data_IF_084550101623
#
_entry.id   IF_084550101623
#
_cell.length_a   1.000
_cell.length_b   1.000
_cell.length_c   1.000
_cell.angle_alpha   90.00
_cell.angle_beta   90.00
_cell.angle_gamma   90.00
#
_symmetry.space_group_name_H-M   'P 1'
#
loop_
_entity.id
_entity.type
_entity.pdbx_description
1 polymer ?
#
# COMPACT_ATOMS: atom_id res chain seq x y z
N UNK A 1 -2.96 10.90 12.18
CA UNK A 1 -1.89 10.78 11.08
C UNK A 1 -2.80 9.45 10.30
N UNK A 2 -2.34 10.00 8.52
CA UNK A 2 -3.27 9.13 8.01
C UNK A 2 -2.45 8.05 7.80
N UNK A 3 -2.49 6.78 7.29
CA UNK A 3 -1.99 5.57 7.40
C UNK A 3 -2.17 4.87 5.55
N UNK A 4 -1.09 4.17 5.85
CA UNK A 4 -1.75 3.22 4.13
C UNK A 4 -2.88 2.38 4.14
N UNK A 5 -3.40 2.20 2.79
CA UNK A 5 -4.15 0.94 2.40
C UNK A 5 -4.10 -0.16 3.52
N UNK A 6 -5.32 -0.66 4.25
CA UNK A 6 -5.25 -1.56 5.19
C UNK A 6 -6.74 -2.06 4.42
N UNK A 7 -6.68 -3.84 4.75
CA UNK A 7 -7.81 -4.47 5.47
C UNK A 7 -8.76 -4.22 6.66
N UNK A 8 -9.87 -4.49 6.50
CA UNK A 8 -10.34 -4.37 7.65
C UNK A 8 -11.20 -6.14 7.51
N UNK A 9 -10.79 -6.47 9.48
CA UNK A 9 -11.50 -8.09 9.12
C UNK A 9 -12.90 -7.57 9.91
N UNK A 10 -13.86 -8.61 9.07
CA UNK A 10 -15.18 -8.51 9.59
C UNK A 10 -15.72 -9.84 10.23
N UNK A 11 -15.90 -10.38 11.23
CA UNK A 11 -15.99 -11.76 11.46
C UNK A 11 -17.82 -12.06 11.49
N UNK A 12 -17.55 -13.19 11.31
CA UNK A 12 -19.48 -13.92 11.19
C UNK A 12 -20.02 -14.06 9.86
N UNK A 13 -21.48 -13.71 9.55
CA UNK A 13 -21.81 -14.42 8.46
C UNK A 13 -22.20 -13.01 7.81
N UNK A 14 -21.65 -13.00 6.21
CA UNK A 14 -22.19 -12.01 5.55
C UNK A 14 -22.83 -12.69 4.30
N UNK A 15 -23.93 -12.06 3.82
CA UNK A 15 -24.55 -12.08 2.68
C UNK A 15 -25.01 -10.97 1.75
N UNK A 16 -24.98 -11.13 0.40
CA UNK A 16 -25.44 -10.47 -0.34
C UNK A 16 -25.80 -8.98 0.20
N UNK A 17 -27.15 -9.22 0.40
CA UNK A 17 -28.80 -8.79 1.05
C UNK A 17 -27.83 -8.10 2.68
N UNK A 18 -27.46 -8.54 3.45
CA UNK A 18 -26.20 -7.92 4.27
C UNK A 18 -25.27 -6.55 3.81
N UNK A 19 -25.11 -6.92 2.75
CA UNK A 19 -23.67 -6.23 2.23
C UNK A 19 -24.44 -4.61 1.51
N UNK A 20 -25.62 -5.16 1.16
CA UNK A 20 -26.46 -4.68 0.23
C UNK A 20 -26.81 -3.09 1.04
N UNK A 21 -27.79 -3.59 2.56
CA UNK A 21 -27.87 -2.83 4.03
C UNK A 21 -26.82 -2.10 4.39
N UNK A 22 -25.69 -2.75 4.91
CA UNK A 22 -24.53 -2.52 5.70
C UNK A 22 -24.03 -1.79 5.07
N UNK A 23 -23.40 -1.90 3.69
CA UNK A 23 -22.27 -1.62 3.42
C UNK A 23 -22.81 -0.54 2.54
N UNK A 24 -23.73 -0.99 1.04
CA UNK A 24 -24.02 -0.36 0.18
C UNK A 24 -24.64 0.95 0.52
N UNK A 25 -25.47 0.94 1.43
CA UNK A 25 -26.75 1.87 1.27
C UNK A 25 -26.12 3.17 2.18
N UNK A 26 -25.22 2.63 3.12
CA UNK A 26 -24.75 3.75 3.73
C UNK A 26 -23.82 4.29 3.00
N UNK A 27 -23.06 4.07 1.95
CA UNK A 27 -21.92 4.58 1.50
C UNK A 27 -23.02 5.15 0.31
N UNK A 28 -23.87 4.81 -0.65
CA UNK A 28 -24.90 5.11 -1.59
C UNK A 28 -25.11 6.62 -1.10
N UNK A 29 -26.19 6.70 0.47
CA UNK A 29 -26.82 7.59 0.60
C UNK A 29 -25.87 9.08 1.01
N UNK A 30 -24.31 8.41 1.51
CA UNK A 30 -23.39 9.59 2.18
C UNK A 30 -22.60 9.77 0.40
N UNK A 31 -22.26 9.16 -0.11
CA UNK A 31 -21.02 9.96 -0.91
C UNK A 31 -21.72 9.16 -2.55
N UNK A 32 -22.46 8.93 -2.85
CA UNK A 32 -23.20 8.39 -4.24
C UNK A 32 -22.47 6.97 -4.86
N UNK A 33 -22.04 6.07 -3.71
CA UNK A 33 -21.56 4.73 -4.02
C UNK A 33 -22.41 3.90 -4.78
N UNK A 34 -21.81 3.52 -6.73
CA UNK A 34 -22.53 2.32 -6.98
C UNK A 34 -21.95 0.94 -6.49
N UNK A 35 -22.64 0.16 -6.41
CA UNK A 35 -22.37 -1.40 -6.22
C UNK A 35 -21.86 -2.42 -7.42
N UNK A 36 -20.73 -2.38 -7.98
CA UNK A 36 -20.19 -2.91 -8.96
C UNK A 36 -19.82 -4.72 -8.98
N UNK A 37 -19.85 -5.55 -10.25
CA UNK A 37 -18.67 -6.67 -10.06
C UNK A 37 -17.68 -6.17 -10.37
N UNK A 38 -16.90 -7.52 -9.52
CA UNK A 38 -15.38 -7.05 -9.76
C UNK A 38 -14.66 -6.89 -10.77
N UNK A 39 -13.61 -6.62 -11.65
CA UNK A 39 -13.15 -6.64 -12.38
C UNK A 39 -12.14 -7.91 -12.58
N UNK A 40 -11.68 -8.25 -11.55
CA UNK A 40 -10.98 -9.62 -11.43
C UNK A 40 -12.21 -11.03 -11.08
N UNK A 41 -12.10 -12.13 -11.16
CA UNK A 41 -12.79 -13.18 -10.63
C UNK A 41 -12.36 -13.04 -8.62
N UNK A 42 -13.86 -13.14 -7.92
CA UNK A 42 -12.83 -12.89 -6.87
C UNK A 42 -11.90 -14.35 -6.16
N UNK A 43 -11.41 -15.13 -5.06
CA UNK A 43 -10.89 -15.79 -4.83
C UNK A 43 -12.16 -16.79 -4.63
N UNK A 44 -11.64 -18.04 -4.72
CA UNK A 44 -12.13 -19.35 -4.36
C UNK A 44 -12.73 -19.62 -2.80
N UNK A 45 -14.12 -19.75 -3.25
CA UNK A 45 -15.23 -19.90 -1.69
C UNK A 45 -15.50 -18.49 -1.23
N UNK A 46 -15.14 -17.20 -1.84
CA UNK A 46 -15.37 -15.82 -1.86
C UNK A 46 -16.25 -15.40 -3.05
N UNK A 47 -17.75 -14.57 -2.24
CA UNK A 47 -18.11 -13.42 -3.13
C UNK A 47 -17.48 -12.15 -2.96
N UNK A 48 -17.51 -11.27 -3.94
CA UNK A 48 -16.96 -9.81 -3.82
C UNK A 48 -17.68 -8.95 -4.44
N UNK A 49 -17.45 -7.89 -4.04
CA UNK A 49 -18.45 -6.32 -4.70
C UNK A 49 -17.66 -5.55 -4.64
N UNK A 50 -17.59 -4.64 -5.39
CA UNK A 50 -16.72 -3.66 -5.65
C UNK A 50 -17.35 -2.26 -5.72
N UNK A 51 -17.12 -1.22 -4.74
CA UNK A 51 -18.12 0.05 -4.60
C UNK A 51 -17.01 0.68 -5.12
N UNK A 52 -17.90 2.04 -6.32
CA UNK A 52 -17.25 3.49 -6.74
C UNK A 52 -18.22 4.27 -6.14
N UNK A 53 -17.38 5.73 -5.48
CA UNK A 53 -17.87 6.66 -5.00
C UNK A 53 -18.10 7.86 -5.99
N UNK A 54 -18.88 8.97 -5.92
CA UNK A 54 -18.66 9.89 -6.56
C UNK A 54 -17.71 10.85 -6.93
N UNK A 55 -17.05 10.42 -5.36
CA UNK A 55 -15.95 11.22 -5.46
C UNK A 55 -14.79 10.86 -6.60
N UNK A 56 -14.77 9.61 -6.84
CA UNK A 56 -13.75 8.72 -7.09
C UNK A 56 -13.00 8.04 -6.27
N UNK A 57 -13.46 8.12 -5.29
CA UNK A 57 -13.28 6.91 -3.73
C UNK A 57 -13.46 5.62 -4.52
N UNK A 58 -12.85 4.33 -4.18
CA UNK A 58 -13.31 3.00 -4.30
C UNK A 58 -13.12 2.25 -3.21
N UNK A 59 -13.90 0.98 -2.80
CA UNK A 59 -13.64 -0.22 -2.34
C UNK A 59 -14.13 -1.35 -2.61
N UNK A 60 -13.71 -2.55 -2.00
CA UNK A 60 -13.36 -3.88 -2.30
C UNK A 60 -14.12 -4.37 -1.08
N UNK A 61 -14.79 -5.05 -1.33
CA UNK A 61 -15.48 -6.68 0.08
C UNK A 61 -15.66 -7.38 -0.52
N UNK A 62 -14.90 -8.34 -0.15
CA UNK A 62 -15.07 -10.09 0.03
C UNK A 62 -15.49 -10.60 0.83
N UNK A 63 -16.08 -11.59 0.76
CA UNK A 63 -16.89 -12.45 2.24
C UNK A 63 -17.29 -14.13 1.54
N UNK A 64 -16.74 -15.20 2.44
CA UNK A 64 -17.32 -15.98 2.98
C UNK A 64 -18.09 -16.70 3.67
N UNK A 65 -19.03 -17.90 3.55
CA UNK A 65 -19.78 -18.18 4.40
C UNK A 65 -18.91 -19.29 4.76
N UNK A 66 -18.17 -20.40 4.14
CA UNK A 66 -16.90 -21.52 4.85
C UNK A 66 -15.68 -21.19 5.69
N UNK A 67 -15.05 -22.15 5.63
CA UNK A 67 -13.65 -21.90 6.32
C UNK A 67 -12.81 -21.84 5.23
N UNK A 68 -11.56 -20.99 5.97
CA UNK A 68 -10.13 -20.88 5.04
C UNK A 68 -9.03 -21.50 5.99
N UNK A 69 -8.32 -21.93 5.49
CA UNK A 69 -7.36 -22.76 6.16
C UNK A 69 -6.40 -21.83 6.41
N UNK A 70 -6.10 -21.00 5.15
CA UNK A 70 -4.98 -19.54 5.54
C UNK A 70 -5.20 -18.63 6.21
N UNK A 71 -6.48 -18.42 6.38
CA UNK A 71 -6.99 -17.17 7.34
C UNK A 71 -6.75 -17.42 9.15
N UNK A 72 -5.39 -16.75 9.58
CA UNK A 72 -5.50 -16.73 10.81
C UNK A 72 -5.75 -15.90 11.44
N UNK A 73 -7.19 -15.23 11.52
CA UNK A 73 -7.98 -14.83 12.32
C UNK A 73 -8.82 -15.32 12.79
N UNK A 74 -9.36 -16.47 11.95
CA UNK A 74 -10.52 -17.01 12.07
C UNK A 74 -10.91 -18.48 11.34
N UNK A 75 -11.11 -19.52 11.98
CA UNK A 75 -12.10 -20.01 11.00
C UNK A 75 -13.74 -20.30 10.96
N UNK A 76 -14.44 -20.43 9.89
CA UNK A 76 -16.10 -19.82 9.56
C UNK A 76 -15.86 -18.78 9.43
N UNK A 77 -17.81 -18.24 8.92
CA UNK A 77 -17.66 -17.21 8.03
C UNK A 77 -16.89 -15.62 8.40
N UNK A 78 -16.67 -14.82 7.38
CA UNK A 78 -16.02 -13.53 7.69
C UNK A 78 -15.69 -12.81 6.32
N UNK A 79 -15.30 -11.64 6.29
CA UNK A 79 -15.20 -10.58 5.40
C UNK A 79 -13.83 -9.91 5.68
N UNK A 80 -13.99 -8.91 4.63
CA UNK A 80 -12.30 -8.64 4.80
C UNK A 80 -13.06 -7.09 3.36
N UNK A 81 -12.58 -6.05 3.98
CA UNK A 81 -12.45 -4.38 3.91
C UNK A 81 -11.96 -4.08 3.36
N UNK A 82 -11.77 -3.24 2.20
CA UNK A 82 -10.27 -2.50 2.07
C UNK A 82 -11.12 -1.14 1.30
N UNK A 83 -10.65 -0.13 1.40
CA UNK A 83 -10.85 1.03 0.04
C UNK A 83 -10.46 2.08 0.84
N UNK A 84 -10.21 3.20 -0.44
CA UNK A 84 -9.73 4.57 -0.14
C UNK A 84 -10.60 5.57 0.61
N UNK A 85 -11.99 5.34 0.81
CA UNK A 85 -13.23 5.83 1.31
C UNK A 85 -13.29 5.76 2.67
N UNK A 86 -15.06 6.60 3.09
CA UNK A 86 -15.24 6.14 4.35
C UNK A 86 -15.56 4.33 4.76
N UNK A 87 -15.08 4.21 6.13
CA UNK A 87 -15.54 3.53 6.28
C UNK A 87 -17.22 2.95 6.30
N UNK A 88 -18.06 2.38 6.27
CA UNK A 88 -19.47 2.06 6.88
C UNK A 88 -19.34 1.83 8.48
N UNK A 89 -20.58 2.09 9.08
CA UNK A 89 -20.63 2.05 10.78
C UNK A 89 -20.40 0.61 10.97
N UNK A 90 -21.35 -0.12 10.20
CA UNK A 90 -21.11 -1.76 10.53
C UNK A 90 -19.60 -2.36 10.39
N UNK A 91 -18.58 -1.67 10.05
CA UNK A 91 -16.84 -2.14 9.89
C UNK A 91 -16.20 -1.70 10.96
N UNK A 92 -16.93 -0.27 11.58
CA UNK A 92 -15.87 0.74 12.37
C UNK A 92 -15.27 0.07 13.73
N UNK A 93 -15.33 -1.27 14.13
CA UNK A 93 -14.98 -1.66 15.57
C UNK A 93 -14.26 -3.29 14.61
N UNK A 94 -13.76 -2.93 13.29
CA UNK A 94 -13.08 -3.49 12.86
C UNK A 94 -11.55 -3.39 13.48
N UNK A 95 -10.43 -4.79 13.42
CA UNK A 95 -9.61 -4.72 13.37
C UNK A 95 -8.62 -4.27 11.95
N UNK A 96 -7.82 -3.87 11.86
CA UNK A 96 -6.99 -3.17 10.76
C UNK A 96 -5.65 -4.34 10.54
N UNK A 97 -5.52 -4.80 9.11
CA UNK A 97 -4.57 -5.58 8.83
C UNK A 97 -3.85 -5.21 6.98
N UNK A 98 -2.75 -5.13 7.47
CA UNK A 98 -1.93 -5.41 6.21
C UNK A 98 -2.34 -6.36 5.28
N UNK A 99 -1.12 -5.90 3.51
CA UNK A 99 -1.94 -7.58 2.74
C UNK A 99 -1.41 -8.86 3.40
N UNK A 100 -0.19 -8.50 3.88
CA UNK A 100 0.97 -9.77 4.43
C UNK A 100 -0.09 -10.52 5.62
N UNK A 101 -1.04 -9.61 6.42
CA UNK A 101 -2.03 -10.50 7.56
C UNK A 101 -3.07 -10.23 6.92
N UNK A 102 -3.45 -11.08 5.45
CA UNK A 102 -4.59 -11.52 5.36
C UNK A 102 -4.50 -12.49 4.53
N UNK A 103 -5.64 -13.49 4.16
CA UNK A 103 -5.61 -14.60 3.38
C UNK A 103 -4.89 -14.10 1.99
N UNK A 104 -3.88 -15.05 1.53
CA UNK A 104 -2.95 -14.57 0.31
C UNK A 104 -3.54 -14.48 -0.74
N UNK A 105 -4.90 -15.33 -1.11
CA UNK A 105 -5.90 -15.07 -2.27
C UNK A 105 -6.43 -13.69 -2.06
N UNK A 106 -6.99 -13.39 -0.88
CA UNK A 106 -7.60 -12.32 -0.91
C UNK A 106 -6.74 -10.90 -1.06
N UNK A 107 -5.67 -10.82 -0.59
CA UNK A 107 -4.81 -9.69 -0.53
C UNK A 107 -4.53 -10.04 -2.03
N UNK A 108 -3.73 -10.73 -2.76
CA UNK A 108 -3.48 -10.87 -4.67
C UNK A 108 -4.97 -10.19 -5.40
N UNK A 109 -5.93 -10.59 -4.98
CA UNK A 109 -7.31 -10.51 -5.68
C UNK A 109 -7.63 -8.52 -5.65
N UNK A 110 -7.51 -8.53 -4.42
CA UNK A 110 -7.59 -6.87 -4.09
C UNK A 110 -6.18 -5.98 -5.00
N UNK A 111 -5.24 -6.58 -4.97
CA UNK A 111 -4.03 -6.22 -5.14
C UNK A 111 -4.15 -5.63 -6.99
N UNK A 112 -4.80 -6.75 -7.21
CA UNK A 112 -5.13 -6.88 -8.66
C UNK A 112 -6.20 -5.47 -9.20
N UNK A 113 -7.00 -5.58 -8.69
CA UNK A 113 -8.31 -4.63 -8.42
C UNK A 113 -7.51 -3.42 -8.54
N UNK A 114 -7.06 -3.06 -7.20
CA UNK A 114 -6.53 -1.54 -6.91
C UNK A 114 -5.60 -1.25 -7.83
N UNK A 115 -4.52 -2.02 -8.34
CA UNK A 115 -3.37 -1.67 -9.31
C UNK A 115 -4.65 -1.40 -10.70
N UNK A 116 -5.22 -1.98 -10.83
CA UNK A 116 -6.08 -1.95 -12.25
C UNK A 116 -7.08 -0.43 -12.11
N UNK A 117 -7.33 -0.28 -11.29
CA UNK A 117 -7.79 0.98 -10.72
C UNK A 117 -6.71 2.35 -10.89
N UNK A 118 -5.47 2.27 -10.61
CA UNK A 118 -4.62 2.98 -10.48
C UNK A 118 -4.06 3.15 -11.42
N UNK A 119 -3.21 2.21 -12.31
CA UNK A 119 -3.28 2.39 -14.00
C UNK A 119 -4.23 3.01 -14.94
N UNK A 120 -5.96 2.78 -14.71
CA UNK A 120 -6.81 3.62 -15.04
C UNK A 120 -6.79 4.85 -15.04
N UNK A 121 -6.82 5.29 -13.63
CA UNK A 121 -6.45 6.76 -13.23
C UNK A 121 -5.29 7.47 -13.29
N UNK A 122 -3.96 6.66 -13.82
CA UNK A 122 -2.89 7.37 -13.88
C UNK A 122 -2.41 6.43 -14.41
N UNK A 123 -2.32 6.47 -15.76
CA UNK A 123 -1.65 5.33 -16.66
C UNK A 123 -0.06 5.60 -17.13
N UNK A 124 0.73 6.68 -16.94
CA UNK A 124 2.01 6.80 -16.52
C UNK A 124 2.45 6.05 -15.39
N UNK A 125 1.78 5.27 -14.76
CA UNK A 125 2.36 4.37 -13.77
C UNK A 125 2.52 2.71 -14.64
N UNK A 126 1.69 2.58 -15.44
CA UNK A 126 1.23 1.52 -15.99
C UNK A 126 2.82 0.53 -16.77
N UNK A 127 3.65 1.39 -17.31
CA UNK A 127 5.08 0.89 -17.54
C UNK A 127 6.23 0.38 -16.25
N UNK A 128 5.69 0.72 -15.04
CA UNK A 128 6.68 0.74 -13.72
C UNK A 128 5.51 -0.07 -12.86
N UNK A 129 5.94 -1.68 -12.97
CA UNK A 129 4.75 -2.67 -12.65
C UNK A 129 5.26 -2.39 -10.88
N UNK A 130 6.30 -3.00 -10.48
CA UNK A 130 6.99 -2.82 -9.04
C UNK A 130 6.94 -2.04 -8.81
N UNK A 131 6.74 -0.87 -9.08
CA UNK A 131 7.28 0.81 -8.72
C UNK A 131 5.41 0.72 -8.25
N UNK A 132 4.63 0.82 -8.85
CA UNK A 132 3.44 0.54 -9.00
C UNK A 132 2.51 -0.37 -7.12
N UNK A 133 3.28 -1.50 -7.35
CA UNK A 133 2.74 -2.51 -6.86
C UNK A 133 3.27 -1.84 -4.97
N UNK A 134 4.46 -2.02 -5.14
CA UNK A 134 5.28 -1.28 -3.94
C UNK A 134 4.25 -0.49 -3.54
N UNK A 135 3.92 0.74 -4.09
CA UNK A 135 3.88 1.92 -3.66
C UNK A 135 2.15 1.96 -3.21
N UNK A 136 1.48 0.37 -4.12
CA UNK A 136 -0.05 0.79 -3.98
C UNK A 136 -0.85 1.24 -2.83
N UNK A 137 -0.08 0.98 -1.16
CA UNK A 137 -0.98 1.53 -0.15
C UNK A 137 -0.74 2.98 0.27
N UNK A 138 0.14 3.63 -0.17
CA UNK A 138 0.13 5.22 -0.28
C UNK A 138 -0.35 5.52 -1.86
N UNK A 139 -0.31 5.16 -2.37
CA UNK A 139 -0.95 5.48 -4.03
C UNK A 139 -2.68 5.38 -3.65
N UNK A 140 -2.82 4.78 -3.31
CA UNK A 140 -4.60 4.86 -3.12
C UNK A 140 -5.13 4.90 -1.89
N UNK A 141 -4.03 5.42 -0.94
CA UNK A 141 -4.88 6.04 0.26
C UNK A 141 -5.70 7.13 -0.07
N UNK A 142 -6.63 7.15 1.36
CA UNK A 142 -7.74 8.13 1.53
C UNK A 142 -6.81 9.45 1.19
N UNK A 143 -6.07 10.18 2.44
CA UNK A 143 -5.62 11.38 1.98
C UNK A 143 -4.49 11.32 2.05
N UNK A 144 -3.88 10.24 1.09
CA UNK A 144 -2.62 10.96 0.41
C UNK A 144 -2.31 10.46 -1.07
N UNK A 145 -3.60 9.72 -1.79
CA UNK A 145 -3.24 9.22 -3.10
C UNK A 145 -2.95 10.78 -3.95
N UNK A 146 -3.57 11.73 -4.09
CA UNK A 146 -2.96 12.99 -4.87
C UNK A 146 -1.90 13.50 -4.68
N UNK A 147 -1.28 13.20 -3.42
CA UNK A 147 -0.33 14.02 -3.23
C UNK A 147 0.84 13.27 -3.92
N UNK A 148 0.80 11.99 -2.97
CA UNK A 148 1.88 10.79 -3.75
C UNK A 148 1.89 10.69 -4.99
N UNK A 149 0.92 10.96 -5.76
CA UNK A 149 0.81 11.00 -7.22
C UNK A 149 1.52 12.48 -8.03
N UNK A 150 0.89 13.72 -7.56
CA UNK A 150 1.75 14.22 -7.98
C UNK A 150 3.04 14.83 -7.54
N UNK A 151 3.85 14.04 -6.53
CA UNK A 151 4.61 13.95 -6.00
C UNK A 151 5.96 13.19 -7.24
N UNK A 152 5.38 11.80 -7.34
CA UNK A 152 5.83 11.23 -8.35
C UNK A 152 5.79 11.45 -9.65
N UNK A 153 4.70 12.23 -10.49
CA UNK A 153 4.43 13.07 -11.77
C UNK A 153 4.95 14.32 -11.86
N UNK A 154 4.70 14.77 -10.83
CA UNK A 154 5.87 16.54 -11.10
C UNK A 154 7.13 16.94 -10.51
N UNK A 155 7.76 15.99 -9.54
CA UNK A 155 8.55 16.22 -8.89
C UNK A 155 9.72 14.90 -8.67
N UNK A 156 9.43 13.93 -9.72
CA UNK A 156 10.20 12.72 -10.10
C UNK A 156 10.88 12.38 -9.31
N UNK A 157 9.95 11.96 -7.98
CA UNK A 157 9.77 10.95 -6.79
C UNK A 157 11.74 12.14 -5.89
N UNK A 158 11.22 13.17 -6.21
CA UNK A 158 12.45 13.83 -5.44
C UNK A 158 14.23 13.82 -5.84
N UNK A 159 14.09 13.26 -7.12
CA UNK A 159 15.21 13.53 -8.45
C UNK A 159 15.17 14.86 -8.52
N UNK A 160 16.56 16.14 -8.10
CA UNK A 160 16.57 17.39 -8.89
C UNK A 160 16.56 17.44 -10.54
N UNK A 161 17.47 16.55 -11.13
CA UNK A 161 17.70 16.88 -12.73
C UNK A 161 17.58 15.23 -13.18
N UNK A 162 16.27 15.06 -13.24
CA UNK A 162 15.48 13.86 -13.38
C UNK A 162 14.03 14.01 -14.71
N UNK A 163 13.61 13.60 -15.20
CA UNK A 163 12.45 13.14 -15.95
C UNK A 163 11.46 12.04 -15.27
N UNK A 164 10.35 12.44 -15.14
CA UNK A 164 9.46 11.31 -14.60
C UNK A 164 9.77 9.93 -14.45
N UNK A 165 9.60 9.74 -16.44
CA UNK A 165 10.19 8.64 -16.28
C UNK A 165 11.90 7.80 -16.08
N UNK A 166 12.30 8.72 -16.30
CA UNK A 166 14.40 8.33 -16.07
C UNK A 166 13.90 8.00 -13.87
N UNK A 167 13.27 8.90 -13.31
CA UNK A 167 13.24 8.59 -11.53
C UNK A 167 12.53 7.19 -11.22
N UNK A 168 11.34 7.10 -12.35
CA UNK A 168 10.30 5.85 -11.84
C UNK A 168 11.03 4.83 -12.32
N UNK A 169 12.11 4.66 -13.98
CA UNK A 169 12.70 3.42 -14.30
C UNK A 169 13.88 3.21 -12.90
N UNK A 170 14.57 4.71 -12.36
CA UNK A 170 15.60 4.13 -11.48
C UNK A 170 14.76 2.94 -10.95
N UNK A 171 13.94 3.37 -10.18
CA UNK A 171 12.89 2.75 -8.62
C UNK A 171 12.77 1.53 -9.22
N UNK A 172 12.27 0.89 -10.44
CA UNK A 172 11.43 0.42 -10.78
C UNK A 172 12.68 -0.73 -11.28
N UNK A 173 13.64 -0.26 -11.91
CA UNK A 173 14.95 -1.10 -11.79
C UNK A 173 14.94 -2.09 -10.32
N UNK A 174 15.33 -1.54 -9.47
CA UNK A 174 15.40 -1.70 -8.08
C UNK A 174 14.43 -2.70 -7.15
N UNK A 175 13.50 -1.87 -7.18
CA UNK A 175 12.02 -2.80 -6.63
C UNK A 175 11.95 -4.18 -7.71
N UNK A 176 12.16 -4.35 -9.01
CA UNK A 176 11.87 -5.53 -9.69
C UNK A 176 12.70 -6.89 -9.31
N UNK A 177 14.20 -6.37 -8.02
CA UNK A 177 15.03 -7.25 -7.68
C UNK A 177 14.22 -7.73 -6.27
N UNK A 178 12.82 -7.59 -6.28
CA UNK A 178 12.51 -8.20 -4.51
C UNK A 178 13.52 -7.62 -3.43
N UNK A 179 14.44 -6.81 -3.42
CA UNK A 179 15.45 -6.91 -2.25
C UNK A 179 14.61 -5.98 -1.61
N UNK A 180 13.32 -5.57 -1.44
CA UNK A 180 12.48 -5.28 -0.21
C UNK A 180 11.51 -5.26 -0.15
N UNK A 181 10.94 -6.65 -0.84
CA UNK A 181 9.58 -7.09 -0.68
C UNK A 181 8.83 -7.55 0.23
N UNK A 182 10.19 -8.20 1.61
CA UNK A 182 9.45 -8.62 2.53
C UNK A 182 9.20 -7.67 3.42
N UNK A 183 9.82 -6.18 3.27
CA UNK A 183 9.42 -4.88 4.02
C UNK A 183 8.44 -3.71 3.52
N UNK A 184 7.98 -4.56 2.34
CA UNK A 184 7.09 -3.03 1.84
C UNK A 184 6.39 -2.43 2.62
N UNK A 185 5.37 -3.12 3.55
CA UNK A 185 4.45 -2.23 4.46
C UNK A 185 5.21 -1.09 4.91
N UNK A 186 6.68 -1.63 5.37
CA UNK A 186 7.06 -0.76 6.44
C UNK A 186 7.65 0.67 5.38
N UNK A 187 8.59 0.24 4.49
CA UNK A 187 8.83 1.05 3.49
C UNK A 187 8.29 2.22 2.71
N UNK A 188 7.21 1.52 2.57
CA UNK A 188 6.05 1.93 1.34
C UNK A 188 5.48 3.27 2.34
N UNK A 189 5.16 2.85 3.79
CA UNK A 189 4.97 3.56 4.88
C UNK A 189 5.56 4.99 5.00
N UNK A 190 6.92 4.98 4.87
CA UNK A 190 7.35 6.06 5.17
C UNK A 190 6.98 7.42 4.37
N UNK A 191 7.19 6.84 3.28
CA UNK A 191 6.57 8.12 2.26
C UNK A 191 5.56 9.03 3.24
N UNK A 192 4.51 8.49 3.31
CA UNK A 192 3.64 9.08 4.66
C UNK A 192 2.58 8.84 3.24
N UNK A 193 1.28 9.19 4.06
CA UNK A 193 -0.27 9.58 3.40
C UNK A 193 -0.62 10.81 4.21
N UNK A 194 -0.79 12.11 3.27
CA UNK A 194 -0.93 13.41 3.83
C UNK A 194 -1.63 14.27 2.59
N UNK A 195 -2.56 14.85 3.18
CA UNK A 195 -3.67 15.19 2.45
C UNK A 195 -2.61 16.64 1.98
N UNK A 196 -1.07 17.09 2.69
CA UNK A 196 -0.72 18.55 1.69
C UNK A 196 1.00 17.46 1.19
N UNK A 197 1.52 18.02 0.44
CA UNK A 197 2.31 18.19 -0.33
C UNK A 197 3.39 18.46 0.28
N UNK A 198 4.51 17.64 1.25
CA UNK A 198 5.73 17.88 1.57
C UNK A 198 6.59 17.22 0.99
N UNK A 199 7.32 18.03 -0.66
CA UNK A 199 8.08 17.11 -0.96
C UNK A 199 9.43 16.82 -0.41
N UNK A 200 9.83 17.91 0.69
CA UNK A 200 11.51 17.56 0.95
C UNK A 200 11.15 16.02 2.10
N UNK A 201 9.65 16.23 3.01
CA UNK A 201 9.63 14.55 3.27
C UNK A 201 9.73 13.81 2.71
N UNK A 202 9.25 13.79 1.73
CA UNK A 202 8.76 12.55 0.86
C UNK A 202 10.02 12.41 -0.10
N UNK A 203 10.66 13.76 -0.42
CA UNK A 203 12.52 13.49 -1.21
C UNK A 203 13.34 12.85 -0.12
N UNK A 204 12.95 13.26 1.56
CA UNK A 204 13.80 11.88 1.85
C UNK A 204 13.36 10.98 2.23
N UNK A 205 12.44 10.38 2.49
CA UNK A 205 11.85 9.24 2.31
C UNK A 205 12.67 8.28 1.05
N UNK A 206 12.05 8.83 -0.05
CA UNK A 206 12.80 8.21 -1.31
C UNK A 206 14.41 8.19 -1.48
N UNK A 207 14.61 9.03 -0.85
CA UNK A 207 16.66 9.13 -0.45
C UNK A 207 17.06 7.66 -0.01
N UNK A 208 16.01 7.17 1.09
CA UNK A 208 16.56 5.72 1.16
C UNK A 208 16.38 4.64 1.04
N UNK A 209 15.37 4.58 -0.61
CA UNK A 209 15.29 3.96 -1.77
C UNK A 209 16.14 4.06 -2.46
N UNK A 210 17.10 5.12 -2.58
CA UNK A 210 18.19 5.59 -3.36
C UNK A 210 19.86 4.97 -3.06
N UNK A 211 19.54 5.06 -1.60
CA UNK A 211 21.07 4.63 -0.94
C UNK A 211 20.83 3.24 -0.80
N UNK A 212 19.68 2.73 -0.54
CA UNK A 212 19.22 0.81 -0.87
C UNK A 212 19.96 0.69 -2.39
N UNK A 213 19.20 1.30 -3.01
CA UNK A 213 20.12 0.55 -4.46
C UNK A 213 21.10 0.72 -4.30
N UNK A 214 21.72 1.33 -3.97
CA UNK A 214 23.43 1.88 -4.16
C UNK A 214 24.21 0.68 -3.33
N UNK A 215 23.66 0.75 -2.11
CA UNK A 215 23.96 -0.53 -1.51
C UNK A 215 23.69 -1.89 -1.83
N UNK A 216 22.68 -2.15 -2.65
CA UNK A 216 22.50 -3.66 -3.51
C UNK A 216 22.96 -3.54 -4.38
N UNK A 217 23.27 -2.87 -5.02
CA UNK A 217 24.28 -2.16 -6.40
C UNK A 217 25.61 -2.94 -6.33
N UNK A 218 25.94 -2.84 -4.89
CA UNK A 218 27.60 -2.95 -4.31
C UNK A 218 27.46 -4.29 -4.13
N UNK A 219 26.10 -5.13 -3.82
CA UNK A 219 26.08 -6.61 -3.42
C UNK A 219 25.98 -6.50 -1.85
N UNK A 220 25.53 -5.56 -1.06
CA UNK A 220 25.08 -5.90 0.08
C UNK A 220 23.85 -6.09 0.04
N UNK A 221 23.53 -7.48 1.14
CA UNK A 221 21.67 -7.87 1.58
C UNK A 221 21.40 -6.37 3.01
N UNK A 222 20.06 -6.38 2.21
CA UNK A 222 19.44 -5.33 2.65
C UNK A 222 18.15 -5.63 3.81
N UNK A 223 18.93 -4.96 5.50
CA UNK A 223 17.39 -4.49 6.25
C UNK A 223 17.04 -3.36 6.51
N UNK A 224 15.90 -2.75 6.44
CA UNK A 224 15.63 -1.47 6.68
C UNK A 224 15.29 -1.66 8.30
N UNK A 225 15.44 -0.40 9.02
CA UNK A 225 14.76 0.24 10.23
C UNK A 225 15.26 -1.20 11.39
N UNK A 226 16.56 -0.64 11.45
CA UNK A 226 16.97 -1.75 12.51
C UNK A 226 17.24 -1.07 13.86
N UNK A 227 16.59 -1.23 14.74
CA UNK A 227 16.49 -1.18 16.15
C UNK A 227 18.21 -0.97 16.86
N UNK A 228 18.91 -0.24 16.67
CA UNK A 228 19.89 -0.68 17.55
C UNK A 228 19.71 -0.07 18.93
N UNK A 229 20.62 -0.92 20.23
CA UNK A 229 20.30 -0.60 21.81
C UNK A 229 20.96 0.43 22.46
N UNK A 230 21.11 1.54 21.80
CA UNK A 230 21.25 2.79 22.08
C UNK A 230 19.62 3.67 21.99
N UNK A 231 18.93 3.40 21.11
CA UNK A 231 17.37 4.12 21.53
C UNK A 231 17.05 4.84 19.80
N UNK A 232 18.01 4.53 18.56
CA UNK A 232 17.78 5.64 17.89
C UNK A 232 17.69 4.16 16.67
N UNK A 233 17.14 4.29 15.72
CA UNK A 233 16.77 3.65 14.13
C UNK A 233 18.05 3.92 13.41
N UNK A 234 18.58 3.52 12.60
CA UNK A 234 19.19 3.12 11.26
C UNK A 234 18.69 2.71 10.21
N UNK A 235 18.62 3.60 9.16
CA UNK A 235 18.09 2.92 7.97
C UNK A 235 17.88 1.23 7.45
N UNK A 236 20.07 1.62 7.03
CA UNK A 236 19.59 0.11 6.72
C UNK A 236 20.93 -1.06 7.72
N UNK A 237 20.81 -1.92 7.88
CA UNK A 237 22.17 -2.71 8.14
C UNK A 237 22.16 -4.15 6.87
N UNK A 238 23.64 -4.03 6.80
CA UNK A 238 24.20 -5.43 6.03
C UNK A 238 23.86 -6.57 7.17
N UNK A 239 23.62 -7.54 6.36
CA UNK A 239 23.51 -8.81 7.04
C UNK A 239 24.31 -9.82 6.80
N UNK A 240 25.15 -9.58 5.65
CA UNK A 240 26.00 -10.58 5.31
C UNK A 240 27.39 -11.20 6.21
N UNK A 241 27.47 -10.04 6.90
CA UNK A 241 28.24 -10.59 8.00
C UNK A 241 27.45 -10.53 9.33
N UNK A 242 27.62 -11.40 10.51
CA UNK A 242 26.49 -11.71 11.59
C UNK A 242 27.52 -11.35 12.80
N UNK A 243 28.43 -10.93 12.64
CA UNK A 243 29.50 -10.38 13.44
C UNK A 243 29.90 -8.56 13.33
N UNK A 244 30.09 -8.32 12.34
CA UNK A 244 30.52 -6.93 12.53
C UNK A 244 29.67 -6.19 10.96
N UNK A 245 28.42 -6.31 11.10
CA UNK A 245 27.54 -5.98 9.50
C UNK A 245 27.44 -4.27 9.69
N UNK A 246 27.77 -3.46 8.42
CA UNK A 246 27.89 -2.43 8.01
C UNK A 246 26.43 -1.70 8.47
N UNK A 247 26.53 -0.56 9.37
CA UNK A 247 25.34 0.15 9.43
C UNK A 247 25.33 1.48 8.43
N UNK A 248 24.14 1.65 8.30
CA UNK A 248 23.98 2.83 6.84
C UNK A 248 23.03 4.00 7.68
N UNK A 249 23.29 5.43 7.49
CA UNK A 249 22.51 6.37 7.99
C UNK A 249 22.26 7.18 6.84
N UNK A 250 21.08 7.68 6.23
CA UNK A 250 20.69 8.24 4.78
C UNK A 250 20.37 9.25 5.78
N UNK A 251 21.32 10.40 5.29
CA UNK A 251 20.67 11.74 5.69
C UNK A 251 20.66 12.67 4.30
N UNK A 252 19.43 13.15 3.81
CA UNK A 252 19.21 14.81 3.18
C UNK A 252 19.21 16.30 3.73
N UNK A 253 20.36 16.47 4.12
CA UNK A 253 20.05 17.53 4.49
C UNK A 253 19.86 18.84 4.00
N UNK A 254 18.99 19.66 4.34
CA UNK A 254 18.65 21.17 4.57
C UNK A 254 19.69 22.27 4.24
N UNK A 255 19.74 22.95 3.31
CA UNK A 255 20.27 24.40 2.24
C UNK A 255 20.13 25.07 4.06
N UNK A 256 21.58 25.83 4.62
CA UNK A 256 21.14 26.51 5.41
C UNK A 256 20.46 27.78 5.41
N UNK A 257 19.50 28.37 5.86
CA UNK A 257 18.45 29.47 5.72
C UNK A 257 19.44 30.63 5.94
#
# INVERSE_FOLDING_TARGET
>A
MARPLRFRYAPGRWTLDRVRRDVFQPLDSNLGASMEPTWFKPPAGYEARRFEMDNGDVALFAWRDGDDPDDEHGNGPAAYWMGNTETPEALWRTDKYGFDRVPFAVARWAERELLAQLHDESPWLEPFPHLSWFFLPVFLSKDGRETTRRFFAEQAAGFPDATRDEALGFYESFLSTGALDEYREEMAGKLGTSEYLDAHRMAAAMSEFTGAKVLHDAGYDLTPEIEVTTGHSLDYRDDADDVDGVLVEITRPRPPS
#
